data_IF_753639720581
#
_entry.id   IF_753639720581
#
_cell.length_a   1.000
_cell.length_b   1.000
_cell.length_c   1.000
_cell.angle_alpha   90.00
_cell.angle_beta   90.00
_cell.angle_gamma   90.00
#
_symmetry.space_group_name_H-M   'P 1'
#
loop_
_entity.id
_entity.type
_entity.pdbx_description
1 polymer ?
#
# COMPACT_ATOMS: atom_id res chain seq x y z
N UNK A 1 43.20 -4.61 -49.22
CA UNK A 1 44.82 -4.77 -48.39
C UNK A 1 44.04 -5.27 -47.18
N UNK A 2 44.15 -6.23 -46.66
CA UNK A 2 44.93 -7.81 -46.66
C UNK A 2 45.87 -7.58 -46.17
N UNK A 3 46.33 -7.70 -44.96
CA UNK A 3 47.43 -8.82 -44.32
C UNK A 3 46.67 -9.49 -43.22
N UNK A 4 46.63 -10.67 -43.54
CA UNK A 4 47.23 -11.75 -42.93
C UNK A 4 48.42 -12.09 -41.56
N UNK A 5 47.94 -12.68 -41.56
CA UNK A 5 48.47 -13.58 -39.76
C UNK A 5 50.00 -13.78 -39.48
N UNK A 6 50.68 -14.16 -38.46
CA UNK A 6 50.30 -15.50 -38.36
C UNK A 6 50.57 -16.14 -36.69
N UNK A 7 50.33 -17.62 -36.52
CA UNK A 7 50.09 -18.22 -35.35
C UNK A 7 51.20 -18.54 -34.69
N UNK A 8 51.48 -18.96 -33.29
CA UNK A 8 52.62 -20.10 -32.77
C UNK A 8 51.75 -20.10 -31.09
N UNK A 9 51.71 -21.23 -30.87
CA UNK A 9 51.34 -21.82 -29.87
C UNK A 9 52.64 -22.32 -28.98
N UNK A 10 52.09 -22.47 -27.13
CA UNK A 10 52.74 -23.53 -26.30
C UNK A 10 52.11 -22.83 -24.85
N UNK A 11 51.46 -23.77 -24.34
CA UNK A 11 51.90 -24.99 -23.29
C UNK A 11 52.01 -23.53 -21.92
N UNK A 12 50.45 -23.75 -20.79
CA UNK A 12 50.91 -24.81 -19.56
C UNK A 12 49.49 -24.33 -18.90
N UNK A 13 48.66 -25.45 -18.95
CA UNK A 13 47.75 -25.72 -17.53
C UNK A 13 48.60 -25.78 -16.64
N UNK A 14 48.25 -25.30 -15.31
CA UNK A 14 48.54 -25.85 -14.35
C UNK A 14 46.90 -26.41 -13.14
N UNK A 15 47.10 -27.74 -13.05
CA UNK A 15 46.38 -28.60 -12.64
C UNK A 15 45.83 -28.53 -10.86
N UNK A 16 45.16 -28.06 -10.41
CA UNK A 16 45.02 -28.31 -8.93
C UNK A 16 43.94 -29.29 -8.87
N UNK A 17 44.17 -30.50 -8.74
CA UNK A 17 43.80 -31.90 -8.15
C UNK A 17 42.85 -31.84 -6.83
N UNK A 18 41.25 -32.01 -7.53
CA UNK A 18 40.33 -32.31 -5.96
C UNK A 18 40.14 -34.11 -6.21
N UNK A 19 40.40 -34.42 -5.24
CA UNK A 19 40.62 -36.14 -5.39
C UNK A 19 39.24 -36.43 -4.64
N UNK A 20 38.57 -37.46 -5.10
CA UNK A 20 37.70 -37.99 -4.50
C UNK A 20 37.56 -39.14 -3.66
N UNK A 21 36.55 -39.00 -2.36
CA UNK A 21 36.69 -40.79 -1.84
C UNK A 21 35.06 -41.16 -1.56
N UNK A 22 35.82 -42.51 -2.15
CA UNK A 22 34.93 -43.28 -2.47
C UNK A 22 33.79 -44.24 -1.47
N UNK A 23 33.13 -44.50 -2.03
CA UNK A 23 31.75 -45.43 -0.92
C UNK A 23 32.07 -46.79 -0.88
N UNK A 24 31.82 -47.71 -0.68
CA UNK A 24 30.93 -48.68 -0.70
C UNK A 24 30.55 -49.62 0.66
N UNK A 25 29.84 -50.75 0.57
CA UNK A 25 28.65 -51.08 0.12
C UNK A 25 27.67 -51.43 0.77
N UNK A 26 26.19 -51.76 0.67
CA UNK A 26 25.22 -52.20 1.43
C UNK A 26 25.17 -53.33 1.24
N UNK A 27 24.95 -54.69 2.34
CA UNK A 27 23.95 -55.31 2.19
C UNK A 27 22.80 -56.40 3.18
N UNK A 28 21.83 -56.58 2.21
CA UNK A 28 20.56 -57.37 3.20
C UNK A 28 20.34 -59.29 2.72
N UNK A 29 19.24 -59.93 3.01
CA UNK A 29 18.45 -59.58 4.10
C UNK A 29 18.89 -61.09 4.32
N UNK A 30 18.70 -61.25 6.05
CA UNK A 30 18.66 -63.03 6.59
C UNK A 30 17.72 -62.81 8.01
N UNK A 31 16.58 -63.67 7.86
CA UNK A 31 15.90 -64.55 8.55
C UNK A 31 16.37 -65.32 9.53
N UNK A 32 16.48 -65.49 10.85
CA UNK A 32 15.24 -66.08 11.52
C UNK A 32 15.55 -66.31 13.05
N UNK A 33 15.37 -65.98 14.43
CA UNK A 33 15.12 -67.15 15.37
C UNK A 33 14.49 -66.48 16.41
N UNK A 34 13.29 -66.59 16.70
CA UNK A 34 12.49 -66.41 18.26
C UNK A 34 12.83 -67.80 19.20
N UNK A 35 13.12 -67.68 19.86
CA UNK A 35 11.83 -67.40 21.41
C UNK A 35 12.79 -66.80 22.92
N UNK A 36 11.73 -66.61 24.19
CA UNK A 36 10.88 -66.13 24.53
C UNK A 36 11.09 -65.10 25.72
N UNK A 37 10.42 -64.16 26.41
CA UNK A 37 9.64 -64.01 27.58
C UNK A 37 10.23 -64.06 28.90
N UNK A 38 10.11 -62.09 28.85
CA UNK A 38 9.51 -61.97 30.17
C UNK A 38 10.72 -61.65 31.39
N UNK A 39 11.20 -60.98 31.84
CA UNK A 39 10.75 -60.17 33.18
C UNK A 39 11.53 -58.52 33.14
N UNK A 40 10.70 -57.42 33.88
CA UNK A 40 10.79 -56.32 34.12
C UNK A 40 11.81 -55.98 34.77
N UNK A 41 12.80 -54.87 34.84
CA UNK A 41 13.29 -54.32 35.08
C UNK A 41 12.42 -52.66 35.96
N UNK A 42 12.33 -52.62 37.02
CA UNK A 42 12.36 -51.87 38.15
C UNK A 42 12.79 -50.20 37.73
N UNK A 43 11.92 -49.44 37.74
CA UNK A 43 11.64 -47.66 37.95
C UNK A 43 12.89 -47.50 38.74
N UNK A 44 13.42 -46.09 37.57
CA UNK A 44 14.08 -44.83 38.34
C UNK A 44 13.55 -43.57 38.13
N UNK A 45 13.16 -43.19 39.16
CA UNK A 45 12.03 -41.63 39.63
C UNK A 45 12.57 -40.92 38.18
N UNK A 46 12.03 -40.56 37.35
CA UNK A 46 11.94 -39.77 36.11
C UNK A 46 11.38 -37.99 37.03
N UNK A 47 12.23 -37.06 36.90
CA UNK A 47 12.45 -35.57 37.29
C UNK A 47 10.94 -34.80 36.66
N UNK A 48 10.28 -34.45 36.96
CA UNK A 48 8.43 -34.07 37.07
C UNK A 48 8.70 -32.56 36.19
N UNK A 49 9.01 -32.82 34.91
CA UNK A 49 8.66 -31.53 33.97
C UNK A 49 7.65 -30.46 34.28
N UNK A 50 8.02 -29.79 34.69
CA UNK A 50 6.72 -28.44 35.37
C UNK A 50 5.90 -28.69 33.97
N UNK A 51 4.57 -28.76 33.88
CA UNK A 51 3.86 -28.37 32.85
C UNK A 51 3.68 -26.96 32.07
N UNK A 52 4.36 -27.07 31.02
CA UNK A 52 3.63 -26.37 30.09
C UNK A 52 1.78 -25.73 30.08
N UNK A 53 1.72 -24.51 30.36
CA UNK A 53 0.24 -23.83 30.91
C UNK A 53 -0.07 -24.02 29.20
N UNK A 54 -0.77 -25.08 28.95
CA UNK A 54 -1.62 -25.20 27.53
C UNK A 54 -3.05 -23.30 27.58
N UNK A 55 -1.95 -22.34 27.47
CA UNK A 55 -3.33 -21.70 27.12
C UNK A 55 -4.41 -22.17 26.09
N UNK A 56 -5.38 -22.68 27.05
CA UNK A 56 -6.47 -22.88 26.36
C UNK A 56 -7.21 -21.73 25.25
N UNK A 57 -7.47 -21.71 24.15
CA UNK A 57 -7.90 -20.56 22.89
C UNK A 57 -9.41 -21.29 22.76
N UNK A 58 -10.28 -20.83 24.22
CA UNK A 58 -11.65 -21.20 23.77
C UNK A 58 -12.15 -19.52 23.13
N UNK A 59 -12.54 -19.44 22.06
CA UNK A 59 -13.38 -18.04 21.84
C UNK A 59 -14.22 -18.03 22.37
N UNK A 60 -14.12 -16.44 23.13
CA UNK A 60 -14.81 -16.44 24.03
C UNK A 60 -16.20 -15.56 23.43
N UNK A 61 -17.76 -16.44 23.70
CA UNK A 61 -18.86 -15.65 23.55
C UNK A 61 -19.13 -14.41 23.71
N UNK A 62 -19.40 -13.56 23.10
CA UNK A 62 -19.33 -12.18 22.86
C UNK A 62 -20.79 -11.75 23.60
N UNK A 63 -21.43 -11.32 24.54
CA UNK A 63 -22.75 -11.40 25.55
C UNK A 63 -23.28 -9.96 24.58
N UNK A 64 -22.60 -9.08 24.42
CA UNK A 64 -22.82 -7.34 23.82
C UNK A 64 -22.19 -6.80 22.98
N UNK A 65 -22.68 -5.76 22.26
CA UNK A 65 -21.69 -4.94 21.88
C UNK A 65 -20.87 -4.07 22.67
N UNK A 66 -21.03 -4.20 23.86
CA UNK A 66 -19.75 -3.41 24.61
C UNK A 66 -18.92 -4.27 25.09
N UNK A 67 -18.91 -5.58 25.34
CA UNK A 67 -18.16 -6.66 25.10
C UNK A 67 -17.46 -6.76 24.09
N UNK A 68 -17.89 -6.78 22.85
CA UNK A 68 -17.26 -6.99 21.61
C UNK A 68 -16.42 -5.83 21.11
N UNK A 69 -17.01 -4.64 21.93
CA UNK A 69 -15.69 -3.24 21.74
C UNK A 69 -14.73 -3.53 22.57
N UNK A 70 -15.44 -3.77 23.15
CA UNK A 70 -14.10 -3.99 24.90
C UNK A 70 -12.69 -5.24 24.38
N UNK A 71 -13.65 -6.25 23.75
CA UNK A 71 -12.63 -6.99 23.19
C UNK A 71 -11.95 -6.75 22.11
N UNK A 72 -12.45 -5.57 21.27
CA UNK A 72 -11.86 -5.26 20.07
C UNK A 72 -10.75 -4.46 20.68
N UNK A 73 -10.97 -3.79 20.88
CA UNK A 73 -9.88 -2.42 21.88
C UNK A 73 -8.34 -3.70 22.31
N UNK A 74 -8.91 -4.82 23.41
CA UNK A 74 -7.83 -5.60 23.63
C UNK A 74 -6.99 -6.37 22.70
N UNK A 75 -7.44 -6.37 21.55
CA UNK A 75 -7.24 -6.86 20.42
C UNK A 75 -6.17 -6.49 19.99
N UNK A 76 -6.78 -5.18 19.54
CA UNK A 76 -6.12 -3.78 19.17
C UNK A 76 -4.39 -3.74 19.89
N UNK A 77 -4.62 -3.78 20.98
CA UNK A 77 -3.28 -3.34 22.07
C UNK A 77 -2.47 -4.74 21.74
N UNK A 78 -2.97 -6.06 21.28
CA UNK A 78 -2.17 -6.97 20.92
C UNK A 78 -1.44 -6.94 19.54
N UNK A 79 -2.46 -6.38 18.30
CA UNK A 79 -1.87 -6.46 17.43
C UNK A 79 -0.92 -5.22 17.24
N UNK A 80 -1.13 -4.32 17.45
CA UNK A 80 0.17 -2.94 17.89
C UNK A 80 1.40 -3.18 18.46
N UNK A 81 1.29 -4.35 19.76
CA UNK A 81 2.82 -5.34 19.78
C UNK A 81 3.40 -5.66 19.03
N UNK A 82 2.58 -6.73 18.13
CA UNK A 82 3.39 -7.51 17.33
C UNK A 82 3.47 -6.82 15.93
N UNK A 83 2.65 -6.05 15.54
CA UNK A 83 3.20 -4.84 14.59
C UNK A 83 4.11 -3.88 14.36
N UNK A 84 4.85 -3.38 15.92
CA UNK A 84 5.78 -3.07 16.44
C UNK A 84 6.80 -3.70 16.33
N UNK A 85 6.87 -5.22 16.53
CA UNK A 85 7.99 -6.36 16.53
C UNK A 85 8.37 -6.32 15.52
N UNK A 86 7.61 -6.82 14.05
CA UNK A 86 7.33 -6.99 12.90
C UNK A 86 8.01 -5.55 11.76
N UNK A 87 7.37 -4.76 12.32
CA UNK A 87 8.46 -3.14 11.88
C UNK A 87 9.87 -3.36 11.86
N UNK A 88 9.77 -3.15 13.83
CA UNK A 88 11.80 -3.36 14.06
C UNK A 88 12.17 -4.92 13.08
N UNK A 89 11.75 -5.75 13.32
CA UNK A 89 12.60 -7.42 12.60
C UNK A 89 12.74 -6.56 11.23
N UNK A 90 11.28 -6.57 10.18
CA UNK A 90 11.49 -6.74 8.79
C UNK A 90 10.59 -5.77 8.36
N UNK A 91 11.19 -4.03 8.24
CA UNK A 91 10.92 -3.01 7.82
C UNK A 91 10.04 -3.07 6.52
N UNK A 92 10.94 -3.80 5.76
CA UNK A 92 10.64 -3.96 4.55
C UNK A 92 9.23 -4.60 3.92
N UNK A 93 8.87 -5.60 5.16
CA UNK A 93 7.18 -6.12 5.53
C UNK A 93 6.14 -5.03 5.32
N UNK A 94 4.83 -4.93 4.33
CA UNK A 94 3.98 -4.23 4.59
C UNK A 94 3.11 -4.90 5.63
N UNK A 95 3.38 -6.01 5.84
CA UNK A 95 2.31 -6.36 7.03
C UNK A 95 2.27 -5.27 8.58
N UNK A 96 3.66 -5.45 9.27
CA UNK A 96 3.61 -5.08 9.99
C UNK A 96 3.14 -3.57 10.53
N UNK A 97 3.42 -2.45 9.14
CA UNK A 97 3.25 -1.27 8.75
C UNK A 97 1.59 -0.99 8.75
N UNK A 98 0.57 -2.39 8.11
CA UNK A 98 -0.94 -2.07 8.32
C UNK A 98 -1.18 -2.12 9.08
N UNK A 99 -0.81 -3.24 10.02
CA UNK A 99 -1.52 -3.65 11.17
C UNK A 99 -1.40 -2.88 12.31
N UNK A 100 -0.05 -2.34 11.93
CA UNK A 100 -0.16 -0.83 13.41
C UNK A 100 -0.55 0.00 12.99
N UNK A 101 -1.17 0.26 11.87
CA UNK A 101 -2.34 1.68 11.72
C UNK A 101 -3.08 1.23 11.64
N UNK A 102 -4.03 0.58 11.18
CA UNK A 102 -4.86 0.06 11.73
C UNK A 102 -5.28 -0.24 13.25
N UNK A 103 -4.69 -0.85 14.29
CA UNK A 103 -4.90 -1.08 15.44
C UNK A 103 -4.93 0.64 16.27
N UNK A 104 -3.71 1.48 15.20
CA UNK A 104 -3.79 2.62 15.84
C UNK A 104 -5.01 3.41 15.71
N UNK A 105 -5.56 3.60 14.70
CA UNK A 105 -6.88 4.31 14.05
C UNK A 105 -8.55 3.44 14.23
N UNK A 106 -7.78 2.25 14.62
CA UNK A 106 -9.13 1.67 14.79
C UNK A 106 -10.52 2.23 15.49
N UNK A 107 -10.31 2.85 16.40
CA UNK A 107 -11.20 3.42 17.14
C UNK A 107 -11.22 5.03 17.36
N UNK A 108 -10.96 5.02 15.93
CA UNK A 108 -10.93 6.83 15.59
C UNK A 108 -12.02 7.08 14.44
N UNK A 109 -12.80 7.70 15.01
CA UNK A 109 -14.16 7.82 13.96
C UNK A 109 -14.47 9.38 14.30
N UNK A 110 -14.70 10.12 14.32
CA UNK A 110 -14.43 11.84 14.46
C UNK A 110 -13.34 12.17 14.76
N UNK A 111 -12.75 13.72 14.43
CA UNK A 111 -12.38 14.71 14.88
C UNK A 111 -12.24 14.61 16.30
N UNK A 112 -10.98 15.08 17.22
CA UNK A 112 -10.80 15.26 18.64
C UNK A 112 -11.41 16.77 18.67
N UNK A 113 -12.27 17.00 19.99
CA UNK A 113 -12.92 18.38 20.19
C UNK A 113 -11.74 19.68 19.93
N UNK A 114 -12.02 20.61 19.16
CA UNK A 114 -11.29 21.88 18.88
C UNK A 114 -11.79 23.05 19.33
N UNK A 115 -10.98 23.97 20.27
CA UNK A 115 -11.41 25.55 20.41
C UNK A 115 -10.51 26.70 18.99
N UNK A 116 -11.12 26.58 17.87
CA UNK A 116 -9.91 27.49 17.20
C UNK A 116 -8.61 26.96 16.53
N UNK A 117 -9.22 25.51 16.31
CA UNK A 117 -8.31 24.58 15.75
C UNK A 117 -7.10 24.15 17.12
N UNK A 118 -7.11 23.97 18.00
CA UNK A 118 -6.41 24.19 19.45
C UNK A 118 -7.28 23.06 20.34
N UNK A 119 -6.91 22.14 19.90
CA UNK A 119 -7.47 20.91 20.53
C UNK A 119 -6.56 20.66 22.18
N UNK A 120 -7.41 19.92 23.16
CA UNK A 120 -6.80 19.67 24.69
C UNK A 120 -5.87 18.31 24.42
N UNK A 121 -5.57 17.78 23.07
CA UNK A 121 -4.17 16.40 22.94
C UNK A 121 -2.69 17.27 23.32
N UNK A 122 -2.06 16.55 24.40
CA UNK A 122 -1.18 17.52 24.81
C UNK A 122 -0.19 17.03 23.58
N UNK A 123 0.93 18.00 23.63
CA UNK A 123 1.92 17.66 22.29
C UNK A 123 3.12 17.36 22.24
N UNK A 124 3.74 16.31 21.71
CA UNK A 124 4.87 15.50 21.37
C UNK A 124 6.14 16.35 22.15
N UNK A 125 6.47 15.74 22.58
CA UNK A 125 8.31 16.09 23.10
C UNK A 125 9.10 16.76 22.41
N UNK A 126 9.51 17.87 22.07
CA UNK A 126 10.81 18.74 21.67
C UNK A 126 11.79 17.67 21.38
N UNK A 127 12.24 16.92 21.71
CA UNK A 127 13.64 16.13 21.40
C UNK A 127 13.14 14.92 20.14
N UNK A 128 11.57 14.31 20.29
CA UNK A 128 11.39 13.79 19.65
C UNK A 128 11.62 13.94 17.80
N UNK A 129 11.15 15.32 17.89
CA UNK A 129 10.93 16.32 16.64
C UNK A 129 12.39 16.66 16.20
N UNK A 130 13.33 16.82 16.93
CA UNK A 130 14.99 17.25 17.10
C UNK A 130 15.74 15.91 16.20
N UNK A 131 15.37 14.44 17.17
CA UNK A 131 15.60 13.25 17.12
C UNK A 131 15.34 13.08 15.30
N UNK A 132 14.47 13.27 14.69
CA UNK A 132 14.03 12.63 13.42
C UNK A 132 14.21 13.62 12.75
N UNK A 133 14.79 14.93 12.88
CA UNK A 133 15.90 16.29 12.06
C UNK A 133 16.79 15.84 11.81
N UNK A 134 17.28 15.21 13.06
CA UNK A 134 18.89 14.97 13.05
C UNK A 134 19.31 13.47 12.30
N UNK A 135 18.81 12.47 12.05
CA UNK A 135 18.34 11.62 11.19
C UNK A 135 18.19 11.64 9.51
N UNK A 136 17.72 12.85 9.86
CA UNK A 136 17.23 13.24 8.12
C UNK A 136 18.10 13.95 7.62
N UNK A 137 18.76 14.53 8.45
CA UNK A 137 20.06 15.28 7.89
C UNK A 137 21.46 14.65 7.87
N UNK A 138 20.93 13.15 8.95
CA UNK A 138 22.04 12.40 8.75
C UNK A 138 22.19 11.52 6.92
N UNK A 139 21.03 11.63 6.39
CA UNK A 139 20.59 10.46 5.53
C UNK A 139 19.94 9.26 6.69
N UNK A 140 20.16 8.91 7.55
CA UNK A 140 20.14 7.80 8.18
C UNK A 140 18.39 7.29 8.48
N UNK A 141 17.75 7.18 6.99
CA UNK A 141 16.35 6.56 6.28
C UNK A 141 16.01 5.07 7.35
N UNK A 142 16.75 4.48 7.38
CA UNK A 142 16.34 3.10 8.34
C UNK A 142 15.92 3.75 9.71
N UNK A 143 16.94 3.82 10.60
CA UNK A 143 16.34 4.95 12.26
C UNK A 143 15.41 5.91 12.20
N UNK A 144 15.15 6.63 10.77
CA UNK A 144 14.34 7.56 10.19
C UNK A 144 12.72 6.50 10.64
N UNK A 145 12.65 5.48 9.40
CA UNK A 145 11.52 4.85 9.84
C UNK A 145 10.89 4.51 10.83
N UNK A 146 12.17 3.56 11.92
CA UNK A 146 11.77 2.72 12.63
C UNK A 146 11.33 3.67 13.88
N UNK A 147 12.17 4.85 14.29
CA UNK A 147 11.88 6.06 15.36
C UNK A 147 10.12 6.52 14.72
N UNK A 148 10.03 6.95 14.24
CA UNK A 148 8.98 7.82 13.43
C UNK A 148 7.49 6.15 13.45
N UNK A 149 8.03 5.31 13.55
CA UNK A 149 6.70 4.20 13.55
C UNK A 149 6.45 3.88 14.53
N UNK A 150 7.59 3.51 15.45
CA UNK A 150 7.29 3.70 17.22
C UNK A 150 6.45 4.60 17.65
N UNK A 151 6.82 5.86 17.51
CA UNK A 151 6.46 7.18 18.14
C UNK A 151 4.97 7.49 17.37
N UNK A 152 4.22 6.60 16.43
CA UNK A 152 2.94 6.90 16.14
C UNK A 152 2.39 5.99 17.38
N UNK A 153 2.66 4.86 17.93
CA UNK A 153 1.53 4.66 18.72
C UNK A 153 1.34 5.41 20.27
N UNK A 154 2.37 6.68 20.42
CA UNK A 154 2.28 7.62 21.49
C UNK A 154 1.52 8.88 20.92
N UNK A 155 1.91 9.46 19.48
CA UNK A 155 1.25 10.19 19.12
C UNK A 155 0.28 10.11 17.80
N UNK A 156 -0.78 9.40 18.28
CA UNK A 156 -1.74 9.16 17.52
C UNK A 156 -2.49 9.99 16.42
N UNK A 157 -2.40 11.55 16.47
CA UNK A 157 -2.88 12.72 15.47
C UNK A 157 -1.61 13.25 15.01
N UNK A 158 -0.19 13.05 15.31
CA UNK A 158 0.89 13.70 14.69
C UNK A 158 1.18 12.94 13.26
N UNK A 159 0.94 13.38 12.61
CA UNK A 159 1.12 13.18 10.95
C UNK A 159 2.39 13.36 10.56
N UNK A 160 3.08 13.92 10.54
CA UNK A 160 4.28 14.09 10.62
C UNK A 160 5.23 13.23 10.96
N UNK A 161 4.72 12.08 12.07
CA UNK A 161 5.25 10.95 12.05
C UNK A 161 5.33 9.82 10.64
N UNK A 162 3.51 10.07 10.33
CA UNK A 162 3.25 9.20 8.94
C UNK A 162 4.16 9.61 7.68
N UNK A 163 4.58 10.95 7.33
CA UNK A 163 5.62 11.62 6.80
C UNK A 163 6.74 11.08 6.78
N UNK A 164 7.12 11.37 7.64
CA UNK A 164 8.89 10.57 8.28
C UNK A 164 9.02 9.27 7.90
N UNK A 165 7.86 8.81 8.35
CA UNK A 165 7.98 6.97 8.24
C UNK A 165 8.23 6.27 6.48
N UNK A 166 7.07 7.01 5.74
CA UNK A 166 7.37 6.96 4.51
C UNK A 166 8.52 7.46 3.55
N UNK A 167 8.95 8.52 4.10
CA UNK A 167 10.53 9.15 3.79
C UNK A 167 11.25 8.16 4.11
N UNK A 168 11.51 7.82 5.02
CA UNK A 168 12.41 6.62 5.28
C UNK A 168 12.40 5.24 4.51
N UNK A 169 11.19 4.85 4.23
CA UNK A 169 11.19 3.62 3.50
C UNK A 169 11.06 3.66 2.33
N UNK A 170 10.53 5.37 1.95
CA UNK A 170 10.94 5.51 -0.02
C UNK A 170 12.50 5.76 -0.01
N UNK A 171 12.95 6.23 0.40
CA UNK A 171 14.19 6.66 0.12
C UNK A 171 15.95 5.21 0.81
N UNK A 172 15.17 3.98 1.62
CA UNK A 172 15.40 3.17 1.47
C UNK A 172 15.82 2.09 0.16
N UNK A 173 14.64 2.83 -0.25
CA UNK A 173 14.52 2.16 -2.13
C UNK A 173 13.53 1.09 -2.38
N UNK A 174 13.49 0.41 -3.53
CA UNK A 174 12.67 -0.64 -4.58
C UNK A 174 11.94 -1.72 -3.26
N UNK A 175 13.00 -2.02 -2.48
CA UNK A 175 12.83 -3.36 -1.53
C UNK A 175 11.92 -3.08 -0.54
N UNK A 176 11.95 -1.36 -0.53
CA UNK A 176 10.58 -0.84 0.91
C UNK A 176 9.63 -0.73 0.42
N UNK A 177 9.49 -0.65 -1.22
CA UNK A 177 8.45 -0.19 -1.89
C UNK A 177 6.83 -0.77 -1.39
N UNK A 178 6.24 -1.56 -0.99
CA UNK A 178 5.33 -2.50 -0.36
C UNK A 178 5.14 -1.84 0.81
N UNK A 179 5.76 -1.47 1.31
CA UNK A 179 5.87 -0.95 2.73
C UNK A 179 5.55 1.11 2.88
N UNK A 180 6.11 0.92 2.18
CA UNK A 180 6.38 2.53 1.88
C UNK A 180 4.61 3.16 1.08
N UNK A 181 4.04 1.86 0.42
CA UNK A 181 2.80 2.22 -0.32
C UNK A 181 1.48 2.14 0.81
N UNK A 182 1.66 0.69 1.46
CA UNK A 182 1.34 0.58 3.13
C UNK A 182 0.70 2.20 3.82
N UNK A 183 2.13 2.41 4.18
CA UNK A 183 1.85 3.97 4.86
C UNK A 183 1.36 4.70 4.33
N UNK A 184 0.91 4.67 3.19
CA UNK A 184 0.43 5.95 2.33
C UNK A 184 -0.86 5.75 2.15
N UNK A 185 -1.57 4.29 1.76
CA UNK A 185 -2.38 4.05 1.56
C UNK A 185 -3.47 3.74 3.27
N UNK A 186 -2.74 3.65 4.00
CA UNK A 186 -3.60 3.64 5.49
C UNK A 186 -3.60 5.26 5.91
N UNK A 187 -2.52 6.20 5.36
CA UNK A 187 -2.70 7.51 6.08
C UNK A 187 -3.94 8.10 5.33
N UNK A 188 -3.76 7.55 4.00
CA UNK A 188 -4.94 8.60 2.93
C UNK A 188 -6.34 7.91 3.64
N UNK A 189 -6.45 6.73 3.74
CA UNK A 189 -8.07 6.35 4.60
C UNK A 189 -8.54 6.93 6.00
N UNK A 190 -7.34 7.31 6.41
CA UNK A 190 -7.15 8.46 7.74
C UNK A 190 -7.84 9.67 7.39
N UNK A 191 -7.57 9.69 6.37
CA UNK A 191 -7.58 11.59 6.04
C UNK A 191 -8.55 11.92 5.42
N UNK A 192 -9.22 10.62 5.02
CA UNK A 192 -10.62 10.38 4.09
C UNK A 192 -12.56 10.20 5.11
N UNK A 193 -11.72 9.51 6.46
CA UNK A 193 -11.63 9.15 7.53
C UNK A 193 -12.12 10.72 8.24
N UNK A 194 -11.28 11.31 8.40
CA UNK A 194 -11.05 12.57 9.82
C UNK A 194 -10.93 13.65 8.54
N UNK A 195 -11.75 14.24 7.80
CA UNK A 195 -11.55 15.45 6.90
C UNK A 195 -11.05 16.47 7.90
N UNK A 196 -10.52 17.69 7.30
CA UNK A 196 -9.90 18.79 8.42
C UNK A 196 -8.32 17.91 9.37
N UNK A 197 -8.25 16.88 9.70
CA UNK A 197 -7.42 16.67 11.00
C UNK A 197 -6.33 17.24 10.30
N UNK A 198 -5.57 17.79 9.51
CA UNK A 198 -4.54 18.31 9.31
C UNK A 198 -4.22 19.50 10.00
N UNK A 199 -5.56 20.53 9.65
CA UNK A 199 -5.69 21.96 10.41
C UNK A 199 -5.38 21.68 11.70
N UNK A 200 -5.14 20.99 12.93
CA UNK A 200 -5.36 20.95 13.65
C UNK A 200 -4.25 21.01 14.77
N UNK A 201 -4.25 21.53 15.71
CA UNK A 201 -2.94 21.28 16.53
C UNK A 201 -3.19 21.08 17.96
N UNK A 202 -2.05 20.77 18.14
CA UNK A 202 -1.77 20.42 20.29
C UNK A 202 -2.12 21.46 20.61
N UNK A 203 -2.38 21.33 22.05
CA UNK A 203 -2.39 21.79 22.99
C UNK A 203 -1.28 22.94 23.10
N UNK A 204 -0.37 22.94 22.78
CA UNK A 204 0.79 23.99 22.64
C UNK A 204 0.46 24.91 21.78
N UNK A 205 0.05 24.60 20.62
CA UNK A 205 -0.31 25.37 19.06
C UNK A 205 0.62 24.52 17.96
N UNK A 206 1.99 23.60 18.33
CA UNK A 206 2.42 22.61 17.79
C UNK A 206 0.89 21.71 16.65
N UNK A 207 0.94 22.37 15.10
CA UNK A 207 0.44 21.58 14.46
C UNK A 207 0.54 19.88 14.31
N UNK A 208 -0.55 19.01 13.97
CA UNK A 208 -0.78 18.01 13.61
C UNK A 208 -0.14 17.97 12.36
N UNK A 209 0.01 18.67 11.52
CA UNK A 209 1.04 18.46 10.23
C UNK A 209 1.26 19.93 10.16
N UNK A 210 2.66 19.66 9.98
CA UNK A 210 3.70 20.80 9.51
C UNK A 210 3.37 21.04 8.01
N UNK A 211 3.47 22.20 7.04
CA UNK A 211 3.42 22.69 5.89
C UNK A 211 4.14 21.34 5.01
N UNK A 212 5.14 21.00 5.12
CA UNK A 212 5.68 19.69 4.21
C UNK A 212 4.93 18.73 4.55
N UNK A 213 4.08 18.17 5.45
CA UNK A 213 3.18 16.85 6.10
C UNK A 213 1.69 17.46 5.05
N UNK A 214 1.47 18.42 5.35
CA UNK A 214 -0.19 19.22 4.59
C UNK A 214 0.01 18.86 3.04
N UNK A 215 1.31 19.04 2.40
CA UNK A 215 1.47 19.05 1.09
C UNK A 215 1.84 17.45 0.76
N UNK A 216 2.67 16.47 1.27
CA UNK A 216 2.25 15.65 1.18
C UNK A 216 1.15 14.58 1.33
N UNK A 217 -0.16 15.24 2.37
CA UNK A 217 -1.00 14.44 2.53
C UNK A 217 -2.04 14.97 1.72
N UNK A 218 -2.01 16.32 1.00
CA UNK A 218 -2.47 16.76 -0.54
C UNK A 218 -1.90 15.33 -1.89
N UNK A 219 -1.00 14.74 -1.76
CA UNK A 219 -0.45 14.48 -2.54
C UNK A 219 -1.73 12.70 -2.10
N UNK A 220 -1.31 12.13 -1.15
CA UNK A 220 -1.95 10.88 -0.61
C UNK A 220 -3.09 10.71 -1.53
N UNK A 221 -3.90 12.01 -1.38
CA UNK A 221 -5.55 12.31 -1.59
C UNK A 221 -5.96 11.92 -3.19
N UNK A 222 -4.50 12.86 -4.04
CA UNK A 222 -4.92 12.85 -5.64
C UNK A 222 -4.29 11.25 -5.97
N UNK A 223 -3.73 10.82 -5.32
CA UNK A 223 -3.01 9.20 -6.06
C UNK A 223 -4.20 7.74 -5.78
N UNK A 224 -5.02 8.10 -4.95
CA UNK A 224 -5.57 6.79 -4.11
C UNK A 224 -7.46 6.84 -4.15
N UNK A 225 -7.51 8.09 -5.28
CA UNK A 225 -8.64 7.49 -5.99
C UNK A 225 -8.90 5.66 -6.96
N UNK A 226 -9.07 5.00 -6.21
CA UNK A 226 -9.65 4.54 -7.32
C UNK A 226 -10.53 4.56 -8.22
N UNK A 227 -10.29 5.12 -9.85
CA UNK A 227 -11.34 5.54 -11.00
C UNK A 227 -11.94 4.53 -11.08
N UNK A 228 -11.82 3.43 -10.63
CA UNK A 228 -13.17 2.17 -11.19
C UNK A 228 -13.72 2.12 -10.08
N UNK A 229 -13.98 2.36 -8.81
CA UNK A 229 -15.08 2.26 -7.80
C UNK A 229 -15.91 2.64 -7.94
N UNK A 230 -16.36 3.45 -8.74
CA UNK A 230 -18.35 3.94 -9.32
C UNK A 230 -18.34 3.53 -10.22
N UNK A 231 -17.87 2.99 -10.98
CA UNK A 231 -18.22 2.36 -12.52
C UNK A 231 -19.22 1.50 -12.29
N UNK A 232 -21.06 1.57 -12.50
CA UNK A 232 -21.35 0.74 -12.83
C UNK A 232 -20.78 -0.51 -13.78
N UNK A 233 -21.57 -2.08 -13.53
CA UNK A 233 -20.89 -3.18 -13.87
C UNK A 233 -21.84 -3.01 -15.22
N UNK A 234 -20.62 -3.29 -16.62
CA UNK A 234 -21.16 -3.33 -17.91
C UNK A 234 -20.88 -4.50 -18.57
N UNK A 235 -21.64 -5.14 -19.10
CA UNK A 235 -21.76 -6.65 -19.77
C UNK A 235 -21.99 -7.48 -18.84
N UNK A 236 -21.56 -8.95 -19.29
CA UNK A 236 -21.75 -9.78 -19.00
C UNK A 236 -21.08 -10.48 -17.94
N UNK A 237 -21.58 -11.03 -16.50
CA UNK A 237 -20.38 -11.85 -15.49
C UNK A 237 -19.19 -11.81 -16.13
N UNK A 238 -18.93 -12.73 -17.20
CA UNK A 238 -18.13 -13.33 -17.78
C UNK A 238 -16.67 -12.07 -18.68
N UNK A 239 -17.39 -10.86 -18.97
CA UNK A 239 -16.74 -9.67 -19.32
C UNK A 239 -16.41 -9.03 -18.29
N UNK A 240 -16.68 -8.93 -17.11
CA UNK A 240 -16.04 -8.50 -15.82
C UNK A 240 -15.11 -9.65 -15.24
N UNK A 241 -15.76 -10.50 -15.57
CA UNK A 241 -14.57 -11.24 -15.06
C UNK A 241 -13.25 -11.07 -15.94
N UNK A 242 -13.56 -10.94 -17.19
CA UNK A 242 -12.54 -10.91 -17.76
C UNK A 242 -11.53 -9.49 -18.13
N UNK A 243 -12.53 -8.28 -17.28
CA UNK A 243 -12.16 -6.82 -17.35
C UNK A 243 -11.45 -7.46 -16.02
N UNK A 244 -11.95 -7.89 -15.11
CA UNK A 244 -10.86 -7.72 -13.37
C UNK A 244 -9.71 -8.77 -13.07
N UNK A 245 -10.02 -9.70 -14.18
CA UNK A 245 -8.46 -10.36 -14.73
C UNK A 245 -7.15 -9.54 -15.23
N UNK A 246 -7.59 -8.65 -16.15
CA UNK A 246 -6.94 -7.79 -17.12
C UNK A 246 -6.34 -6.98 -16.41
N UNK A 247 -7.32 -6.39 -15.63
CA UNK A 247 -6.71 -4.95 -14.47
C UNK A 247 -5.63 -5.69 -13.87
N UNK A 248 -6.02 -6.68 -12.87
CA UNK A 248 -4.98 -7.31 -12.03
C UNK A 248 -3.77 -7.80 -12.52
N UNK A 249 -3.72 -8.32 -13.82
CA UNK A 249 -2.14 -8.62 -14.76
C UNK A 249 -1.53 -7.20 -14.78
N UNK A 250 -2.65 -6.22 -15.70
CA UNK A 250 -1.90 -4.98 -15.97
C UNK A 250 -1.05 -4.30 -14.74
N UNK A 251 -1.86 -4.28 -13.38
CA UNK A 251 -0.85 -3.64 -12.25
C UNK A 251 0.00 -5.08 -11.81
N UNK A 252 -0.24 -6.09 -11.93
CA UNK A 252 1.16 -7.07 -11.77
C UNK A 252 2.75 -6.95 -12.61
N UNK A 253 1.67 -6.31 -13.97
CA UNK A 253 3.17 -5.90 -14.58
C UNK A 253 3.17 -4.50 -14.25
N UNK A 254 2.76 -3.93 -13.76
CA UNK A 254 3.34 -2.30 -13.00
C UNK A 254 4.38 -2.52 -12.31
N UNK A 255 4.11 -3.08 -11.53
CA UNK A 255 5.07 -4.16 -10.02
C UNK A 255 6.05 -4.42 -10.32
N UNK A 256 6.52 -5.03 -11.61
CA UNK A 256 7.15 -5.73 -12.15
C UNK A 256 7.99 -4.75 -13.12
N UNK A 257 7.85 -3.43 -13.46
CA UNK A 257 8.24 -1.96 -13.78
C UNK A 257 8.07 -2.23 -15.51
N UNK A 258 7.14 -3.14 -16.15
CA UNK A 258 6.78 -3.63 -17.66
C UNK A 258 5.65 -2.86 -17.89
N UNK A 259 5.31 -1.66 -17.47
CA UNK A 259 4.39 -0.85 -17.70
C UNK A 259 3.35 -0.74 -19.33
N UNK A 260 4.51 -1.18 -20.13
CA UNK A 260 3.94 -1.23 -21.57
C UNK A 260 3.35 -2.29 -21.84
N UNK A 261 3.57 -3.43 -21.44
CA UNK A 261 2.97 -4.60 -21.24
C UNK A 261 1.38 -4.52 -20.50
N UNK A 262 1.57 -4.02 -19.22
CA UNK A 262 0.13 -3.64 -18.32
C UNK A 262 -0.64 -2.74 -19.38
N UNK A 263 -0.10 -1.71 -19.88
CA UNK A 263 -0.74 -0.75 -21.05
C UNK A 263 -1.38 -1.70 -22.10
N UNK A 264 -0.75 -2.48 -22.89
CA UNK A 264 -1.44 -3.41 -24.31
C UNK A 264 -2.50 -3.96 -24.16
N UNK A 265 -2.19 -4.73 -22.55
CA UNK A 265 -3.60 -5.86 -22.34
C UNK A 265 -4.52 -4.41 -21.97
N UNK A 266 -5.04 -3.49 -21.35
CA UNK A 266 -6.08 -2.67 -21.36
C UNK A 266 -6.12 -2.01 -22.85
N UNK A 267 -5.65 -1.68 -23.59
CA UNK A 267 -5.56 -1.02 -25.27
C UNK A 267 -6.21 -2.13 -25.82
N UNK A 268 -6.01 -3.49 -25.55
CA UNK A 268 -6.58 -4.92 -26.05
C UNK A 268 -7.78 -4.88 -25.51
N UNK A 269 -8.55 -4.60 -24.09
CA UNK A 269 -9.22 -4.60 -24.24
C UNK A 269 -10.45 -3.41 -24.66
N UNK A 270 -9.89 -1.76 -24.62
CA UNK A 270 -10.15 -0.97 -25.51
C UNK A 270 -10.84 -1.57 -26.90
N UNK A 271 -10.25 -2.52 -27.56
CA UNK A 271 -10.29 -2.47 -28.83
C UNK A 271 -11.26 -3.49 -29.17
N UNK A 272 -11.50 -4.50 -28.00
CA UNK A 272 -12.27 -5.49 -28.41
C UNK A 272 -13.60 -5.15 -27.27
N UNK A 273 -14.16 -4.28 -26.75
CA UNK A 273 -15.59 -3.57 -25.96
C UNK A 273 -16.24 -3.70 -27.07
N UNK A 274 -17.21 -4.44 -26.74
CA UNK A 274 -18.46 -4.50 -27.20
C UNK A 274 -19.35 -3.42 -27.40
N UNK A 275 -19.06 -2.52 -26.41
CA UNK A 275 -20.21 -1.02 -26.46
C UNK A 275 -19.09 0.18 -25.97
N UNK A 276 -19.79 0.99 -26.12
CA UNK A 276 -18.74 2.51 -25.81
C UNK A 276 -19.03 2.77 -24.45
N UNK A 277 -19.83 2.27 -23.79
CA UNK A 277 -19.79 2.44 -22.05
C UNK A 277 -18.71 1.46 -21.73
N UNK A 278 -18.49 0.31 -22.43
CA UNK A 278 -17.36 -0.81 -21.79
C UNK A 278 -15.65 -0.29 -22.04
N UNK A 279 -15.80 0.57 -23.17
CA UNK A 279 -14.43 0.91 -23.90
C UNK A 279 -14.16 1.94 -23.08
N UNK A 280 -15.12 2.93 -22.50
CA UNK A 280 -15.06 3.88 -21.44
C UNK A 280 -13.93 3.68 -19.88
N UNK A 281 -14.66 2.19 -20.04
CA UNK A 281 -14.53 1.41 -18.20
C UNK A 281 -12.85 1.06 -18.75
N UNK A 282 -12.24 0.46 -19.72
CA UNK A 282 -11.25 0.19 -19.96
C UNK A 282 -10.33 1.49 -20.05
N UNK A 283 -10.98 2.49 -20.67
CA UNK A 283 -9.99 3.57 -20.83
C UNK A 283 -9.28 4.00 -19.59
N UNK A 284 -11.09 3.96 -18.40
CA UNK A 284 -10.55 4.13 -16.81
C UNK A 284 -9.60 3.73 -16.06
N UNK A 285 -9.84 2.21 -17.00
CA UNK A 285 -8.57 1.42 -16.03
C UNK A 285 -6.85 1.45 -16.47
N UNK A 286 -7.33 2.33 -17.83
CA UNK A 286 -5.79 2.24 -18.65
C UNK A 286 -5.11 3.74 -17.77
N UNK A 287 -5.96 4.88 -17.85
CA UNK A 287 -5.59 6.14 -17.33
C UNK A 287 -4.91 5.88 -15.85
N UNK A 288 -6.03 5.12 -15.03
CA UNK A 288 -4.97 4.70 -13.84
C UNK A 288 -3.66 4.04 -13.50
N UNK A 289 -3.72 3.17 -14.53
CA UNK A 289 -2.79 2.22 -14.86
C UNK A 289 -1.38 3.21 -15.33
N UNK A 290 -2.24 4.06 -16.17
CA UNK A 290 -0.63 5.68 -16.35
C UNK A 290 -0.70 6.20 -15.35
N UNK A 291 -1.71 7.17 -14.97
CA UNK A 291 -1.10 7.75 -13.78
C UNK A 291 -0.13 7.09 -12.16
N UNK A 292 -0.32 5.96 -12.02
CA UNK A 292 0.39 5.09 -11.11
C UNK A 292 1.85 4.55 -11.88
N UNK A 293 2.13 4.49 -12.86
CA UNK A 293 2.85 4.29 -14.03
C UNK A 293 3.49 5.72 -14.29
N UNK A 294 3.26 6.72 -13.54
CA UNK A 294 4.12 8.20 -13.22
C UNK A 294 4.14 8.76 -14.68
N UNK A 295 3.13 8.21 -15.77
CA UNK A 295 2.78 9.13 -16.92
C UNK A 295 1.78 9.79 -17.36
N UNK A 296 1.24 10.52 -16.71
CA UNK A 296 1.00 11.61 -16.32
C UNK A 296 0.16 12.33 -18.19
N UNK A 297 1.36 12.67 -18.11
CA UNK A 297 0.56 13.16 -19.78
C UNK A 297 -0.40 12.32 -20.85
N UNK A 298 0.47 11.18 -20.91
CA UNK A 298 0.13 10.17 -21.47
C UNK A 298 -1.78 9.54 -21.10
N UNK A 299 -2.02 9.84 -19.78
CA UNK A 299 -3.10 9.48 -19.32
C UNK A 299 -4.00 10.75 -19.52
N UNK A 300 -3.72 12.04 -19.47
CA UNK A 300 -4.22 13.06 -19.63
C UNK A 300 -4.45 13.09 -21.48
N UNK A 301 -3.88 12.35 -22.31
CA UNK A 301 -4.36 12.54 -23.60
C UNK A 301 -5.59 11.51 -23.97
N UNK A 302 -6.31 10.62 -22.74
CA UNK A 302 -6.64 9.59 -22.52
C UNK A 302 -8.14 10.49 -22.42
N UNK A 303 -7.80 11.04 -21.23
CA UNK A 303 -8.58 12.19 -20.35
C UNK A 303 -9.86 12.63 -21.77
N UNK A 304 -8.63 13.64 -22.32
CA UNK A 304 -9.44 14.30 -23.35
C UNK A 304 -10.78 13.69 -24.44
N UNK A 305 -10.30 12.32 -24.78
CA UNK A 305 -10.98 11.43 -25.38
C UNK A 305 -12.24 11.31 -24.60
N UNK A 306 -11.95 10.74 -23.56
CA UNK A 306 -13.64 10.64 -22.57
C UNK A 306 -14.43 11.60 -22.73
N UNK A 307 -13.44 12.87 -22.46
CA UNK A 307 -14.46 14.21 -22.61
C UNK A 307 -15.20 14.23 -23.67
N UNK A 308 -14.65 14.13 -24.88
CA UNK A 308 -14.99 14.06 -26.12
C UNK A 308 -16.38 13.22 -25.87
N UNK A 309 -16.01 11.94 -25.75
CA UNK A 309 -17.08 10.89 -26.11
C UNK A 309 -18.06 11.59 -24.74
N UNK A 310 -18.21 11.98 -24.17
CA UNK A 310 -18.99 13.00 -23.47
C UNK A 310 -19.95 13.96 -23.97
N UNK A 311 -19.10 14.52 -24.59
CA UNK A 311 -20.37 15.62 -25.38
C UNK A 311 -20.60 14.80 -26.86
N UNK A 312 -20.43 14.23 -26.87
CA UNK A 312 -21.03 13.05 -28.67
C UNK A 312 -22.05 13.09 -27.56
N UNK A 313 -21.90 11.74 -26.69
CA UNK A 313 -22.85 10.96 -26.38
C UNK A 313 -24.04 11.54 -25.25
N UNK A 314 -24.11 12.86 -25.40
CA UNK A 314 -24.54 13.91 -24.07
C UNK A 314 -24.62 13.02 -22.90
N UNK A 315 -23.33 12.01 -22.29
CA UNK A 315 -23.74 11.83 -21.04
C UNK A 315 -24.45 12.71 -20.00
N UNK A 316 -24.33 13.69 -19.39
CA UNK A 316 -24.65 14.95 -18.43
C UNK A 316 -26.06 14.86 -18.61
N UNK A 317 -26.95 13.98 -19.74
CA UNK A 317 -28.28 14.03 -19.71
C UNK A 317 -28.45 12.70 -19.14
N UNK A 318 -27.86 11.84 -19.40
CA UNK A 318 -28.70 10.24 -19.55
C UNK A 318 -27.51 10.02 -18.34
N UNK A 319 -26.45 9.79 -17.88
CA UNK A 319 -25.73 9.20 -16.43
C UNK A 319 -24.84 10.25 -16.03
N UNK A 320 -25.26 11.27 -15.14
CA UNK A 320 -24.45 12.24 -14.81
C UNK A 320 -23.44 11.78 -13.90
N UNK A 321 -23.58 10.91 -13.26
CA UNK A 321 -22.57 10.09 -11.94
C UNK A 321 -21.62 9.48 -12.88
N UNK A 322 -21.77 8.84 -13.89
CA UNK A 322 -20.53 8.60 -14.89
C UNK A 322 -19.47 9.78 -15.77
N UNK A 323 -20.48 10.82 -16.19
CA UNK A 323 -19.83 12.42 -16.54
C UNK A 323 -19.18 12.86 -15.32
N UNK A 324 -19.56 12.46 -13.78
CA UNK A 324 -18.89 13.76 -12.74
C UNK A 324 -17.50 12.54 -13.02
N UNK A 325 -18.15 11.43 -12.62
CA UNK A 325 -16.62 10.82 -12.10
C UNK A 325 -15.19 10.99 -13.35
N UNK A 326 -15.95 10.93 -14.27
CA UNK A 326 -15.04 11.29 -15.56
C UNK A 326 -14.10 12.34 -15.71
N UNK A 327 -14.77 13.62 -15.03
CA UNK A 327 -14.27 15.08 -15.08
C UNK A 327 -13.87 15.44 -13.86
N UNK A 328 -14.02 14.08 -12.70
CA UNK A 328 -12.93 14.26 -11.24
C UNK A 328 -12.11 13.51 -12.16
N UNK A 329 -12.01 12.87 -12.27
CA UNK A 329 -10.39 11.91 -13.09
C UNK A 329 -9.50 12.93 -13.88
N UNK A 330 -10.33 13.78 -14.67
CA UNK A 330 -9.80 14.70 -15.80
C UNK A 330 -9.05 15.72 -14.69
N UNK A 331 -9.55 16.09 -13.61
CA UNK A 331 -8.97 17.03 -12.63
C UNK A 331 -7.77 16.62 -11.85
N UNK A 332 -8.03 15.16 -11.56
CA UNK A 332 -6.67 14.49 -11.29
C UNK A 332 -5.70 14.05 -11.91
N UNK A 333 -5.68 14.02 -12.99
CA UNK A 333 -4.80 13.80 -13.89
C UNK A 333 -4.18 15.38 -14.45
N UNK A 334 -5.19 16.12 -14.54
CA UNK A 334 -4.22 17.56 -14.90
C UNK A 334 -3.41 18.03 -13.58
N UNK A 335 -3.57 17.63 -12.20
CA UNK A 335 -2.83 18.02 -11.08
C UNK A 335 -1.76 17.78 -11.30
N UNK A 336 -1.58 16.18 -11.43
CA UNK A 336 -0.37 15.07 -11.85
C UNK A 336 0.39 15.33 -12.84
N UNK A 337 -0.07 16.03 -14.02
CA UNK A 337 0.59 16.61 -15.14
C UNK A 337 1.38 17.96 -14.91
N UNK A 338 0.76 18.88 -14.38
CA UNK A 338 1.09 19.90 -13.90
C UNK A 338 -0.05 21.36 -12.79
N UNK A 339 0.51 21.73 -11.91
CA UNK A 339 -0.16 22.55 -11.08
C UNK A 339 -0.59 24.21 -11.82
N UNK A 340 0.21 24.57 -13.46
CA UNK A 340 0.05 25.55 -14.15
C UNK A 340 -1.58 24.72 -14.67
N UNK A 341 -0.87 23.45 -15.44
CA UNK A 341 -2.14 23.46 -16.19
C UNK A 341 -3.68 23.02 -15.83
N UNK A 342 -3.08 22.70 -14.38
CA UNK A 342 -4.99 22.28 -13.58
C UNK A 342 -5.17 23.48 -13.51
N UNK A 343 -4.74 24.74 -13.05
CA UNK A 343 -5.22 25.86 -12.63
C UNK A 343 -5.68 26.54 -13.77
N UNK A 344 -4.98 26.48 -15.04
CA UNK A 344 -5.72 26.96 -16.56
C UNK A 344 -7.22 25.79 -17.06
N UNK A 345 -7.21 24.82 -16.62
CA UNK A 345 -8.35 23.98 -17.37
C UNK A 345 -9.17 23.19 -16.52
N UNK A 346 -8.88 22.91 -15.06
CA UNK A 346 -9.77 22.61 -14.01
C UNK A 346 -11.61 23.24 -13.79
N UNK A 347 -10.89 24.44 -14.30
CA UNK A 347 -12.54 25.54 -13.94
C UNK A 347 -13.33 25.27 -15.07
N UNK A 348 -13.04 24.76 -15.98
CA UNK A 348 -14.31 23.85 -16.94
C UNK A 348 -15.08 22.73 -16.40
N UNK A 349 -13.69 21.47 -15.83
CA UNK A 349 -14.22 20.80 -15.13
C UNK A 349 -15.59 20.66 -13.79
N UNK A 350 -14.87 21.62 -13.08
CA UNK A 350 -14.90 22.02 -11.63
C UNK A 350 -16.59 22.72 -12.40
N UNK A 351 -16.42 23.08 -12.85
CA UNK A 351 -17.93 23.91 -13.53
C UNK A 351 -19.22 23.15 -13.96
N UNK A 352 -18.72 22.47 -14.61
CA UNK A 352 -19.28 21.17 -15.18
C UNK A 352 -20.06 19.87 -14.28
N UNK A 353 -19.10 19.48 -12.85
CA UNK A 353 -19.39 18.98 -11.90
C UNK A 353 -20.44 19.75 -11.31
N UNK A 354 -20.04 20.72 -10.47
CA UNK A 354 -20.91 21.65 -9.99
C UNK A 354 -22.43 21.89 -10.37
N UNK A 355 -22.72 21.83 -11.90
CA UNK A 355 -24.01 21.59 -12.53
C UNK A 355 -24.52 20.29 -12.12
N UNK A 356 -24.14 19.23 -11.97
CA UNK A 356 -24.23 17.89 -12.29
C UNK A 356 -24.42 17.78 -11.18
N UNK A 357 -23.67 17.61 -10.14
CA UNK A 357 -23.74 17.17 -8.58
C UNK A 357 -22.64 18.24 -7.78
N UNK A 358 -23.71 19.69 -7.35
CA UNK A 358 -22.94 20.54 -6.38
C UNK A 358 -22.87 19.59 -4.89
N UNK A 359 -23.18 18.91 -4.53
CA UNK A 359 -22.62 17.89 -2.99
C UNK A 359 -21.18 17.45 -3.12
N UNK A 360 -21.04 16.77 -4.84
CA UNK A 360 -19.58 16.45 -5.16
C UNK A 360 -18.72 17.56 -5.41
N UNK A 361 -19.08 18.41 -6.02
CA UNK A 361 -17.82 19.54 -6.12
C UNK A 361 -17.78 20.15 -4.92
N UNK A 362 -18.62 20.44 -3.86
CA UNK A 362 -18.15 21.27 -2.38
C UNK A 362 -16.96 19.74 -1.98
N UNK A 363 -17.31 18.65 -2.14
CA UNK A 363 -15.94 17.87 -1.39
C UNK A 363 -14.58 17.64 -2.11
N UNK A 364 -14.80 18.18 -3.55
CA UNK A 364 -13.70 18.11 -4.66
C UNK A 364 -13.33 19.31 -4.53
N UNK A 365 -13.58 20.39 -3.57
CA UNK A 365 -12.80 21.71 -3.38
C UNK A 365 -11.37 21.65 -3.27
N UNK A 366 -10.57 21.90 -3.84
CA UNK A 366 -9.33 22.35 -4.02
C UNK A 366 -8.65 23.02 -3.77
#
# INVERSE_FOLDING_TARGET
MIKEIPIEAATYAEVIEESPAEQPPIPGPAEVEKPPADISPKEVPARRAKPVAEQNDTVRELASAEDALHSLRAANEQIKRAALFLVENNPADPTGHRSLRQALWAELDALPPAVEQKTIIPSPELYILTTLQELVAREDWANLASVAAMQSSQYLFWLDLQRYCATGLEKLGIRYADAYDVVCQETAALLRRLSGVTELQFADGTPFADQETKDWCQGLDSGSMDLTAGLQSVGSEAAQGAFHDAVAQAQAFLREHKLIDGVRILQKGIENAASGKEAMQWRLALIQLLLEGKTAKTAYAHCQILVEDIERYRLETWDPAQAVLIYTVCCHCLKAVSAKLFKERSGEFMNRIARLNPAEALLLDF
#
